data_IF_850075455470
#
_entry.id   IF_850075455470
#
_cell.length_a   1.000
_cell.length_b   1.000
_cell.length_c   1.000
_cell.angle_alpha   90.00
_cell.angle_beta   90.00
_cell.angle_gamma   90.00
#
_symmetry.space_group_name_H-M   'P 1'
#
loop_
_entity.id
_entity.type
_entity.pdbx_description
1 polymer ?
#
# COMPACT_ATOMS: atom_id res chain seq x y z
N UNK A 1 29.25 -32.05 -5.47
CA UNK A 1 29.76 -31.20 -4.24
C UNK A 1 29.29 -29.84 -4.66
N UNK A 2 29.45 -29.35 -5.90
CA UNK A 2 28.95 -27.89 -6.37
C UNK A 2 27.65 -28.03 -5.82
N UNK A 3 26.89 -28.64 -6.43
CA UNK A 3 25.43 -28.65 -6.09
C UNK A 3 25.12 -28.02 -4.40
N UNK A 4 26.16 -28.86 -3.44
CA UNK A 4 26.32 -28.75 -2.11
C UNK A 4 26.87 -27.47 -1.70
N UNK A 5 27.52 -26.71 -2.27
CA UNK A 5 27.66 -25.75 -2.25
C UNK A 5 26.77 -24.39 -2.81
N UNK A 6 25.78 -24.61 -3.17
CA UNK A 6 25.41 -23.58 -3.76
C UNK A 6 24.25 -23.76 -3.17
N UNK A 7 23.70 -24.67 -2.84
CA UNK A 7 22.66 -25.19 -1.88
C UNK A 7 21.82 -23.89 -0.96
N UNK A 8 22.95 -23.71 0.16
CA UNK A 8 23.16 -22.46 1.49
C UNK A 8 22.91 -21.73 0.85
N UNK A 9 23.68 -20.63 -0.36
CA UNK A 9 23.80 -19.88 -0.74
C UNK A 9 22.16 -19.28 -1.82
N UNK A 10 21.64 -20.36 -2.23
CA UNK A 10 20.63 -20.02 -3.23
C UNK A 10 19.36 -20.03 -2.23
N UNK A 11 19.31 -20.85 -0.95
CA UNK A 11 18.46 -20.57 0.19
C UNK A 11 18.24 -19.20 0.58
N UNK A 12 19.67 -18.78 1.07
CA UNK A 12 19.82 -17.10 1.49
C UNK A 12 19.24 -16.27 0.82
N UNK A 13 19.28 -16.66 -0.74
CA UNK A 13 19.28 -15.57 -1.86
C UNK A 13 17.95 -15.62 -1.79
N UNK A 14 16.79 -16.83 -2.14
CA UNK A 14 15.40 -16.46 -1.81
C UNK A 14 15.02 -16.38 -1.19
N UNK A 15 15.20 -16.35 0.09
CA UNK A 15 14.98 -15.86 1.00
C UNK A 15 14.77 -14.48 1.64
N UNK A 16 15.97 -13.97 1.19
CA UNK A 16 16.43 -12.58 1.02
C UNK A 16 15.73 -11.99 -0.06
N UNK A 17 15.44 -12.38 -0.92
CA UNK A 17 14.39 -11.84 -2.16
C UNK A 17 13.17 -11.77 -2.18
N UNK A 18 12.73 -12.68 -1.44
CA UNK A 18 10.93 -13.09 -0.82
C UNK A 18 10.68 -11.89 0.60
N UNK A 19 11.78 -11.79 1.23
CA UNK A 19 11.32 -10.80 2.45
C UNK A 19 11.82 -9.03 1.29
N UNK A 20 12.19 -9.14 0.78
CA UNK A 20 12.15 -8.12 0.05
C UNK A 20 11.25 -7.59 -0.61
N UNK A 21 10.77 -8.63 -1.41
CA UNK A 21 9.26 -8.60 -2.33
C UNK A 21 8.38 -8.19 -0.85
N UNK A 22 8.07 -8.92 0.08
CA UNK A 22 7.18 -8.89 1.17
C UNK A 22 7.02 -7.51 1.01
N UNK A 23 8.36 -6.94 2.04
CA UNK A 23 8.54 -5.29 2.23
C UNK A 23 7.37 -4.60 1.52
N UNK A 24 7.86 -4.85 0.00
CA UNK A 24 7.60 -4.17 -0.76
C UNK A 24 6.29 -3.81 -1.26
N UNK A 25 5.87 -4.70 -0.91
CA UNK A 25 4.16 -5.47 -0.98
C UNK A 25 3.48 -4.57 -0.13
N UNK A 26 4.19 -5.31 1.41
CA UNK A 26 3.39 -4.09 2.65
C UNK A 26 2.94 -2.63 2.71
N UNK A 27 4.36 -1.82 1.73
CA UNK A 27 4.89 -0.88 1.57
C UNK A 27 3.71 -0.72 0.53
N UNK A 28 3.72 -1.17 -0.74
CA UNK A 28 2.19 -0.65 -1.73
C UNK A 28 0.74 -0.72 -1.19
N UNK A 29 0.78 -1.49 -0.47
CA UNK A 29 -0.83 -1.57 0.28
C UNK A 29 -0.90 -0.26 1.47
N UNK A 30 0.14 -0.43 2.02
CA UNK A 30 0.27 1.25 3.03
C UNK A 30 -0.09 2.50 2.30
N UNK A 31 0.71 2.28 0.95
CA UNK A 31 0.66 3.96 0.10
C UNK A 31 -1.05 3.77 -0.31
N UNK A 32 -1.44 2.04 -0.82
CA UNK A 32 -2.72 2.39 -1.40
C UNK A 32 -3.98 2.59 -0.34
N UNK A 33 -3.74 2.55 1.32
CA UNK A 33 -4.35 2.61 2.13
C UNK A 33 -4.75 4.05 2.51
N UNK A 34 -3.54 4.78 2.48
CA UNK A 34 -3.31 6.27 2.57
C UNK A 34 -4.19 6.71 1.27
N UNK A 35 -3.90 6.63 0.02
CA UNK A 35 -4.68 7.21 -1.06
C UNK A 35 -6.03 6.89 -0.85
N UNK A 36 -6.23 5.91 -0.46
CA UNK A 36 -8.08 5.66 -0.44
C UNK A 36 -8.49 6.14 1.05
N UNK A 37 -7.94 6.54 1.83
CA UNK A 37 -8.01 7.45 2.95
C UNK A 37 -8.04 8.83 2.75
N UNK A 38 -7.47 9.27 2.16
CA UNK A 38 -7.03 10.80 1.48
C UNK A 38 -8.09 11.10 0.83
N UNK A 39 -8.55 9.81 -0.15
CA UNK A 39 -9.79 10.10 -1.46
C UNK A 39 -11.08 10.10 -0.15
N UNK A 40 -11.41 9.37 0.24
CA UNK A 40 -12.63 8.93 1.19
C UNK A 40 -12.82 10.45 1.72
N UNK A 41 -11.88 10.75 2.41
CA UNK A 41 -11.91 12.26 3.25
C UNK A 41 -12.18 13.48 2.26
N UNK A 42 -11.30 13.26 1.57
CA UNK A 42 -11.99 14.78 0.43
C UNK A 42 -13.31 14.04 -0.33
N UNK A 43 -13.52 13.36 -0.97
CA UNK A 43 -15.03 13.21 -1.47
C UNK A 43 -15.93 13.43 0.22
N UNK A 44 -15.35 12.91 1.31
CA UNK A 44 -16.53 13.69 2.41
C UNK A 44 -17.05 14.98 2.32
N UNK A 45 -15.31 15.73 2.26
CA UNK A 45 -15.34 17.34 2.75
C UNK A 45 -16.45 17.93 1.38
N UNK A 46 -15.91 17.33 0.35
CA UNK A 46 -16.98 17.86 -0.50
C UNK A 46 -18.29 18.09 -0.70
N UNK A 47 -18.85 16.47 0.05
CA UNK A 47 -20.11 16.20 0.56
C UNK A 47 -20.68 16.80 1.85
N UNK A 48 -19.88 17.65 2.03
CA UNK A 48 -20.10 18.54 3.65
C UNK A 48 -20.47 20.00 3.05
N UNK A 49 -19.56 20.47 2.18
CA UNK A 49 -19.67 21.94 1.34
C UNK A 49 -20.79 21.93 0.45
N UNK A 50 -20.61 21.06 -0.10
CA UNK A 50 -22.25 20.94 -0.95
C UNK A 50 -24.07 20.98 -0.04
N UNK A 51 -23.68 20.06 1.28
CA UNK A 51 -24.72 20.05 2.49
C UNK A 51 -24.51 21.64 2.63
N UNK A 52 -23.84 22.70 2.90
CA UNK A 52 -23.59 23.68 3.68
C UNK A 52 -24.35 24.41 2.69
N UNK A 53 -23.65 24.42 1.55
CA UNK A 53 -24.63 25.48 0.23
C UNK A 53 -25.85 25.32 0.37
N UNK A 54 -26.70 23.92 0.07
CA UNK A 54 -28.15 23.52 -0.82
C UNK A 54 -29.18 24.16 0.02
N UNK A 55 -28.97 24.59 1.27
CA UNK A 55 -30.06 25.12 2.35
C UNK A 55 -29.68 26.73 1.97
N UNK A 56 -28.89 26.94 1.84
CA UNK A 56 -28.75 28.86 1.31
C UNK A 56 -28.92 28.76 0.03
N UNK A 57 -29.45 28.15 -0.87
CA UNK A 57 -30.02 27.56 -2.31
C UNK A 57 -31.45 27.99 -2.05
N UNK A 58 -32.25 27.49 -1.07
CA UNK A 58 -33.37 27.15 -0.92
C UNK A 58 -33.99 28.29 -0.06
#
# INVERSE_FOLDING_TARGET
SWGTQDAPDSETTVNGNSVVLEEQMVRAQEVRMQYETALTLYQKNLGLIRTAIRPVAR
#
